data_IF_442093873039
#
_entry.id   IF_442093873039
#
_cell.length_a   1.000
_cell.length_b   1.000
_cell.length_c   1.000
_cell.angle_alpha   90.00
_cell.angle_beta   90.00
_cell.angle_gamma   90.00
#
_symmetry.space_group_name_H-M   'P 1'
#
loop_
_entity.id
_entity.type
_entity.pdbx_description
1 polymer ?
#
# COMPACT_ATOMS: atom_id res chain seq x y z
N UNK A 1 86.17 -7.34 -5.91
CA UNK A 1 87.09 -6.88 -4.72
C UNK A 1 85.64 -6.25 -3.44
N UNK A 2 85.33 -6.65 -2.53
CA UNK A 2 85.12 -6.48 -1.23
C UNK A 2 84.01 -5.51 -1.07
N UNK A 3 83.10 -5.91 -0.55
CA UNK A 3 82.09 -6.17 0.78
C UNK A 3 82.34 -4.23 1.40
N UNK A 4 80.86 -3.79 1.25
CA UNK A 4 80.64 -3.06 2.94
C UNK A 4 79.10 -3.15 3.24
N UNK A 5 78.37 -4.10 3.79
CA UNK A 5 77.24 -3.85 4.67
C UNK A 5 77.73 -2.57 5.95
N UNK A 6 76.18 -1.76 5.87
CA UNK A 6 76.23 -1.83 7.66
C UNK A 6 74.81 -1.72 7.50
N UNK A 7 74.65 -2.49 8.83
CA UNK A 7 73.67 -3.04 9.56
C UNK A 7 72.54 -1.58 10.53
N UNK A 8 71.82 -0.96 10.16
CA UNK A 8 71.43 -0.38 11.21
C UNK A 8 69.91 -1.10 11.99
N UNK A 9 69.99 -1.43 12.88
CA UNK A 9 69.21 -2.08 13.75
C UNK A 9 68.24 -0.33 14.42
N UNK A 10 67.15 -1.37 14.07
CA UNK A 10 65.73 -0.46 15.28
C UNK A 10 64.88 0.36 14.81
N UNK A 11 63.33 0.47 14.70
CA UNK A 11 62.90 0.60 15.23
C UNK A 11 61.34 0.19 15.48
N UNK A 12 60.83 -0.85 16.19
CA UNK A 12 59.79 -1.37 16.64
C UNK A 12 58.58 -0.52 16.38
N UNK A 13 57.92 0.22 15.77
CA UNK A 13 56.63 0.80 16.16
C UNK A 13 55.27 0.02 15.57
N UNK A 14 55.04 -0.58 16.37
CA UNK A 14 52.72 -1.40 15.85
C UNK A 14 51.99 -0.73 16.42
N UNK A 15 51.84 0.29 15.10
CA UNK A 15 50.76 1.18 14.76
C UNK A 15 49.32 0.03 14.69
N UNK A 16 48.22 -0.74 15.57
CA UNK A 16 47.55 -1.06 15.29
C UNK A 16 45.98 -0.20 15.02
N UNK A 17 46.24 0.13 14.11
CA UNK A 17 44.55 0.88 13.50
C UNK A 17 43.46 -0.49 13.76
N UNK A 18 42.70 -0.25 15.03
CA UNK A 18 41.78 -0.68 15.21
C UNK A 18 40.84 0.28 14.48
N UNK A 19 40.25 -0.39 13.22
CA UNK A 19 39.04 -0.71 12.59
C UNK A 19 37.82 -0.72 13.38
N UNK A 20 37.51 0.36 14.16
CA UNK A 20 35.73 0.04 14.71
C UNK A 20 34.69 0.29 14.01
N UNK A 21 34.41 -1.13 13.45
CA UNK A 21 33.03 -1.07 12.18
C UNK A 21 32.13 -0.67 13.11
N UNK A 22 31.43 0.72 13.47
CA UNK A 22 30.11 1.34 13.90
C UNK A 22 29.27 0.53 13.18
N UNK A 23 28.53 -0.97 14.23
CA UNK A 23 27.49 -0.96 13.55
C UNK A 23 26.30 0.23 13.56
N UNK A 24 25.90 0.80 13.08
CA UNK A 24 24.86 1.38 12.41
C UNK A 24 23.63 0.53 13.32
N UNK A 25 22.79 0.78 13.80
CA UNK A 25 21.37 -0.06 14.07
C UNK A 25 20.35 0.06 13.16
N UNK A 26 20.71 -0.80 12.01
CA UNK A 26 19.40 -0.54 11.12
C UNK A 26 18.17 -0.57 11.59
N UNK A 27 17.63 0.79 11.79
CA UNK A 27 16.12 0.82 12.86
C UNK A 27 15.15 0.38 11.77
N UNK A 28 14.79 -0.89 11.41
CA UNK A 28 13.98 -1.18 10.77
C UNK A 28 12.37 -0.60 11.02
N UNK A 29 11.78 0.28 10.51
CA UNK A 29 10.83 1.05 10.97
C UNK A 29 9.77 -0.17 10.68
N UNK A 30 8.98 -0.34 11.81
CA UNK A 30 8.06 -1.59 11.84
C UNK A 30 6.56 -0.79 11.54
N UNK A 31 6.69 -0.09 10.41
CA UNK A 31 5.48 0.81 9.90
C UNK A 31 5.10 0.48 8.42
N UNK A 32 5.91 -0.44 7.74
CA UNK A 32 5.61 -0.69 6.33
C UNK A 32 4.18 -2.43 6.26
N UNK A 33 3.99 -2.41 7.32
CA UNK A 33 3.07 -3.50 6.96
C UNK A 33 1.47 -2.90 6.85
N UNK A 34 1.55 -2.02 6.61
CA UNK A 34 -0.21 -0.80 6.29
C UNK A 34 -0.29 -0.69 4.52
N UNK A 35 -1.56 -1.40 4.09
CA UNK A 35 -1.82 -1.64 2.89
C UNK A 35 -1.89 0.21 3.08
N UNK A 36 -1.66 1.20 1.90
CA UNK A 36 -1.99 2.38 1.16
C UNK A 36 -3.16 2.40 0.87
N UNK A 37 -3.63 2.86 0.34
CA UNK A 37 -4.69 3.48 -0.57
C UNK A 37 -3.75 4.15 -1.58
N UNK A 38 -3.93 3.45 -2.97
CA UNK A 38 -3.50 4.56 -4.09
C UNK A 38 -4.72 5.41 -4.64
N UNK A 39 -4.60 5.97 -5.75
CA UNK A 39 -5.39 6.84 -6.61
C UNK A 39 -5.43 6.11 -8.07
N UNK A 40 -4.48 6.03 -7.88
CA UNK A 40 -3.78 5.45 -9.66
C UNK A 40 -4.42 3.75 -9.91
N UNK A 41 -5.56 3.90 -10.39
CA UNK A 41 -5.63 2.38 -11.47
C UNK A 41 -5.02 1.21 -11.76
N UNK A 42 -4.58 2.01 -13.04
CA UNK A 42 -3.36 1.39 -13.64
C UNK A 42 -1.87 0.29 -13.13
N UNK A 43 -1.51 1.64 -12.42
CA UNK A 43 -0.58 1.23 -11.32
C UNK A 43 -1.14 0.10 -10.44
N UNK A 44 -2.32 0.39 -9.49
CA UNK A 44 -2.64 -0.58 -9.28
C UNK A 44 -2.65 -2.44 -9.70
N UNK A 45 -3.70 -2.17 -10.42
CA UNK A 45 -3.03 -3.79 -11.77
C UNK A 45 -1.82 -4.18 -11.98
N UNK A 46 -0.95 -3.13 -12.60
CA UNK A 46 0.06 -3.48 -12.48
C UNK A 46 1.22 -4.80 -11.06
N UNK A 47 0.51 -3.57 -10.09
CA UNK A 47 1.14 -4.18 -9.06
C UNK A 47 0.68 -5.51 -7.93
N UNK A 48 -0.69 -5.75 -8.45
CA UNK A 48 -1.72 -7.00 -8.31
C UNK A 48 -1.17 -8.29 -8.95
N UNK A 49 -1.00 -7.78 -10.72
CA UNK A 49 -0.30 -9.32 -11.14
C UNK A 49 1.02 -9.37 -10.53
N UNK A 50 1.58 -8.17 -10.10
CA UNK A 50 3.11 -8.49 -9.32
C UNK A 50 3.46 -9.46 -8.36
N UNK A 51 1.85 -9.07 -7.49
CA UNK A 51 1.94 -9.57 -6.08
C UNK A 51 1.11 -10.73 -6.10
N UNK A 52 0.39 -11.14 -7.04
CA UNK A 52 -0.98 -11.76 -6.90
C UNK A 52 -2.06 -11.85 -5.66
N UNK A 53 -2.29 -10.22 -5.59
CA UNK A 53 -3.10 -9.93 -5.11
C UNK A 53 -4.15 -9.17 -5.71
N UNK A 54 -5.57 -9.86 -4.82
CA UNK A 54 -7.09 -8.66 -5.29
C UNK A 54 -6.87 -7.08 -5.19
N UNK A 55 -7.44 -6.94 -6.23
CA UNK A 55 -7.46 -4.81 -6.06
C UNK A 55 -9.34 -5.17 -5.19
N UNK A 56 -9.24 -4.13 -4.70
CA UNK A 56 -10.67 -3.19 -3.92
C UNK A 56 -10.42 -1.97 -4.63
N UNK A 57 -11.77 -2.14 -5.13
CA UNK A 57 -11.84 -0.33 -5.39
C UNK A 57 -12.95 -0.22 -4.70
N UNK A 58 -12.94 1.09 -3.99
CA UNK A 58 -13.49 1.64 -2.92
C UNK A 58 -14.28 3.02 -3.62
N UNK A 59 -15.24 3.17 -4.18
CA UNK A 59 -15.77 4.36 -4.83
C UNK A 59 -16.54 5.16 -3.60
N UNK A 60 -15.90 6.44 -3.32
CA UNK A 60 -16.19 7.29 -1.96
C UNK A 60 -16.44 8.48 -2.47
N UNK A 61 -17.45 9.46 -1.52
CA UNK A 61 -17.60 10.83 -1.35
C UNK A 61 -17.04 11.46 0.14
N UNK A 62 -15.52 10.96 -0.12
CA UNK A 62 -14.96 11.46 0.86
C UNK A 62 -15.33 12.64 2.07
N UNK A 63 -15.71 13.72 1.63
CA UNK A 63 -16.49 15.00 2.11
C UNK A 63 -17.90 15.03 2.32
N UNK A 64 -18.38 14.92 2.12
CA UNK A 64 -19.83 14.70 1.78
C UNK A 64 -20.95 13.11 2.04
N UNK A 65 -20.35 11.99 1.79
CA UNK A 65 -21.08 11.24 2.06
C UNK A 65 -20.93 10.38 3.57
N UNK A 66 -22.41 10.38 4.15
CA UNK A 66 -22.03 9.97 5.79
C UNK A 66 -21.45 8.63 5.60
N UNK A 67 -22.36 7.53 4.78
CA UNK A 67 -21.84 6.37 5.12
C UNK A 67 -20.66 6.31 4.53
N UNK A 68 -20.01 6.79 3.46
CA UNK A 68 -18.61 6.54 3.44
C UNK A 68 -17.47 6.94 4.39
N UNK A 69 -17.80 8.11 4.86
CA UNK A 69 -17.70 8.81 6.29
C UNK A 69 -17.47 7.40 7.51
N UNK A 70 -18.22 6.42 7.48
CA UNK A 70 -18.75 5.79 9.01
C UNK A 70 -17.83 4.59 8.12
N UNK A 71 -17.75 4.17 6.88
CA UNK A 71 -16.89 2.54 6.58
C UNK A 71 -15.50 3.29 6.70
N UNK A 72 -15.01 4.55 6.41
CA UNK A 72 -13.59 4.66 6.73
C UNK A 72 -13.18 4.35 7.87
N UNK A 73 -13.88 4.95 9.02
CA UNK A 73 -13.55 5.04 10.24
C UNK A 73 -13.69 3.39 10.94
N UNK A 74 -15.07 2.67 10.45
CA UNK A 74 -15.09 1.31 11.18
C UNK A 74 -15.06 0.25 10.52
N UNK A 75 -14.03 0.29 9.77
CA UNK A 75 -13.86 -0.77 8.74
C UNK A 75 -12.48 -0.14 8.17
N UNK A 76 -12.14 0.63 7.39
CA UNK A 76 -10.99 0.63 6.55
C UNK A 76 -9.49 1.49 7.66
N UNK A 77 -9.88 2.11 8.58
CA UNK A 77 -8.85 2.24 9.50
C UNK A 77 -8.81 1.31 10.27
N UNK A 78 -9.21 0.20 10.97
CA UNK A 78 -9.16 -0.48 12.06
C UNK A 78 -8.28 -1.21 11.47
N UNK A 79 -7.24 -1.55 12.75
CA UNK A 79 -6.20 -2.35 12.76
C UNK A 79 -6.33 -3.37 11.97
N UNK A 80 -7.20 -4.69 11.97
CA UNK A 80 -7.62 -5.24 11.59
C UNK A 80 -7.77 -5.89 10.07
N UNK A 81 -8.60 -4.71 9.94
CA UNK A 81 -8.83 -4.48 7.96
C UNK A 81 -7.53 -3.98 7.69
N UNK A 82 -6.53 -3.31 8.33
CA UNK A 82 -5.22 -3.06 7.68
C UNK A 82 -3.95 -4.35 7.31
N UNK A 83 -4.23 -4.65 8.41
CA UNK A 83 -3.51 -5.84 8.34
C UNK A 83 -3.90 -6.96 7.60
N UNK A 84 -5.19 -7.13 6.98
CA UNK A 84 -5.24 -8.73 5.99
C UNK A 84 -5.31 -7.73 5.05
N UNK A 85 -5.62 -6.17 4.79
CA UNK A 85 -5.42 -5.82 3.35
C UNK A 85 -4.10 -5.78 2.85
N UNK A 86 -3.32 -5.49 3.71
CA UNK A 86 -1.79 -5.55 3.60
C UNK A 86 -1.06 -7.11 2.89
N UNK A 87 -1.68 -7.68 3.10
CA UNK A 87 -1.61 -9.44 2.95
C UNK A 87 -2.27 -9.51 1.87
N UNK A 88 -3.58 -9.03 1.53
CA UNK A 88 -4.23 -9.73 0.15
C UNK A 88 -4.89 -9.09 -0.47
N UNK A 89 -4.36 -7.51 -0.17
CA UNK A 89 -5.24 -6.49 -1.09
C UNK A 89 -4.68 -5.29 -1.51
N UNK A 90 -4.46 -5.04 -3.19
CA UNK A 90 -4.31 -3.75 -3.43
C UNK A 90 -5.24 -2.71 -3.45
N UNK A 91 -5.32 -1.64 -2.74
CA UNK A 91 -6.24 -0.39 -2.13
C UNK A 91 -6.30 0.07 -3.22
N UNK A 92 -7.27 0.30 -4.32
CA UNK A 92 -7.57 1.98 -4.77
C UNK A 92 -8.95 2.70 -4.64
N UNK A 93 -8.59 4.00 -4.14
CA UNK A 93 -9.58 5.21 -3.83
C UNK A 93 -9.76 5.83 -4.66
N UNK A 94 -11.10 5.64 -5.25
CA UNK A 94 -12.03 6.14 -6.72
C UNK A 94 -12.78 7.08 -5.89
N UNK A 95 -12.34 8.75 -5.80
CA UNK A 95 -13.18 9.96 -4.89
C UNK A 95 -13.76 10.68 -5.53
N UNK A 96 -14.88 11.05 -4.66
CA UNK A 96 -15.91 11.82 -5.94
C UNK A 96 -16.24 13.07 -4.76
N UNK A 97 -14.72 14.10 -4.40
CA UNK A 97 -15.66 15.24 -3.49
C UNK A 97 -16.30 16.36 -3.99
N UNK A 98 -16.92 16.98 -3.39
CA UNK A 98 -17.75 18.10 -3.71
C UNK A 98 -16.89 19.61 -3.32
N UNK A 99 -15.87 19.56 -1.85
CA UNK A 99 -15.45 20.45 -1.58
C UNK A 99 -14.01 20.67 -2.01
N UNK A 100 -13.35 19.87 -2.38
CA UNK A 100 -11.94 19.44 -2.70
C UNK A 100 -12.07 19.34 -4.05
N UNK A 101 -10.71 19.85 -4.90
CA UNK A 101 -10.44 19.60 -6.19
C UNK A 101 -9.93 18.61 -6.50
N UNK A 102 -9.52 17.62 -7.27
CA UNK A 102 -8.87 16.25 -7.71
C UNK A 102 -8.02 17.18 -8.74
N UNK A 103 -6.47 16.28 -9.03
CA UNK A 103 -6.29 16.30 -10.14
C UNK A 103 -6.96 16.10 -11.61
N UNK A 104 -7.21 16.83 -12.67
CA UNK A 104 -7.51 16.10 -14.10
C UNK A 104 -8.10 14.97 -14.24
N UNK A 105 -6.47 14.25 -14.22
CA UNK A 105 -6.23 12.92 -15.33
C UNK A 105 -7.15 11.97 -13.63
N UNK A 106 -7.11 12.28 -12.49
CA UNK A 106 -7.64 11.38 -11.27
C UNK A 106 -9.30 11.42 -11.66
N UNK A 107 -9.49 12.96 -11.54
CA UNK A 107 -10.97 13.06 -11.92
C UNK A 107 -11.43 12.34 -12.95
N UNK A 108 -10.93 12.10 -14.27
CA UNK A 108 -11.01 11.48 -15.66
C UNK A 108 -11.59 9.97 -15.29
N UNK A 109 -10.50 10.11 -14.72
CA UNK A 109 -10.09 8.36 -14.53
C UNK A 109 -11.10 7.77 -13.35
N UNK A 110 -11.66 7.95 -12.50
CA UNK A 110 -12.99 8.14 -11.43
C UNK A 110 -14.09 8.19 -11.84
N UNK A 111 -14.07 9.05 -13.03
CA UNK A 111 -15.28 9.40 -13.63
C UNK A 111 -15.75 7.89 -14.95
N UNK A 112 -14.17 7.27 -15.36
CA UNK A 112 -14.64 6.61 -16.52
C UNK A 112 -14.58 5.13 -15.85
N UNK A 113 -14.38 4.88 -14.59
CA UNK A 113 -14.33 3.94 -13.93
C UNK A 113 -15.50 3.66 -13.00
N UNK A 114 -16.38 4.94 -12.97
CA UNK A 114 -17.34 4.59 -12.54
C UNK A 114 -18.43 4.31 -13.83
N UNK A 115 -18.13 4.48 -15.23
CA UNK A 115 -19.04 4.50 -15.92
C UNK A 115 -18.72 2.90 -16.38
N UNK A 116 -17.77 2.42 -16.26
CA UNK A 116 -16.67 0.97 -16.73
C UNK A 116 -17.65 0.17 -15.45
N UNK A 117 -18.02 0.58 -14.35
CA UNK A 117 -18.53 -0.69 -13.44
C UNK A 117 -19.95 -0.10 -13.23
N UNK A 118 -20.46 0.85 -13.55
CA UNK A 118 -22.17 1.43 -14.05
C UNK A 118 -22.46 1.15 -12.14
N UNK A 119 -21.24 2.08 -12.01
CA UNK A 119 -21.64 2.41 -10.17
C UNK A 119 -22.92 3.55 -10.10
N UNK A 120 -23.65 3.66 -9.06
CA UNK A 120 -24.91 4.53 -9.17
C UNK A 120 -25.36 4.97 -7.99
N UNK A 121 -24.48 4.78 -7.04
CA UNK A 121 -24.70 5.13 -5.34
C UNK A 121 -22.99 5.26 -4.57
N UNK A 122 -23.38 5.27 -3.51
CA UNK A 122 -21.68 5.52 -2.36
C UNK A 122 -22.33 5.45 -0.94
N UNK A 123 -21.56 4.95 -0.43
CA UNK A 123 -20.02 4.06 -1.21
C UNK A 123 -20.45 2.83 -1.76
N UNK A 124 -19.25 2.38 -2.79
CA UNK A 124 -19.44 1.05 -3.39
C UNK A 124 -18.21 0.69 -3.65
N UNK A 125 -17.83 -0.82 -3.43
CA UNK A 125 -17.11 -1.68 -3.76
C UNK A 125 -17.02 -2.73 -4.29
N UNK A 126 -15.94 -2.25 -5.58
CA UNK A 126 -15.70 -3.18 -6.77
C UNK A 126 -14.50 -4.21 -6.25
N UNK A 127 -14.58 -5.60 -6.21
CA UNK A 127 -13.61 -6.58 -5.74
C UNK A 127 -12.81 -7.11 -7.37
N UNK A 128 -11.73 -6.83 -7.50
CA UNK A 128 -11.15 -7.60 -8.65
C UNK A 128 -9.93 -9.05 -8.40
N UNK A 129 -9.80 -9.89 -9.05
CA UNK A 129 -8.97 -10.72 -9.25
C UNK A 129 -7.48 -9.73 -9.34
N UNK A 130 -6.35 -10.30 -9.38
CA UNK A 130 -4.87 -9.95 -9.83
C UNK A 130 -4.80 -9.94 -11.20
N UNK A 131 -5.54 -10.90 -12.01
CA UNK A 131 -5.92 -10.20 -13.74
C UNK A 131 -6.75 -8.82 -13.63
N UNK A 132 -7.46 -8.22 -12.69
CA UNK A 132 -8.27 -7.22 -12.96
C UNK A 132 -9.84 -8.21 -13.82
N UNK A 133 -10.22 -8.79 -13.27
CA UNK A 133 -11.48 -8.88 -13.91
C UNK A 133 -12.17 -8.95 -12.15
N UNK A 134 -13.37 -8.59 -12.50
CA UNK A 134 -14.53 -8.36 -11.25
C UNK A 134 -14.49 -9.78 -10.78
N UNK A 135 -14.79 -9.96 -9.41
CA UNK A 135 -15.00 -10.92 -8.55
C UNK A 135 -16.34 -11.13 -7.81
N UNK A 136 -16.71 -10.12 -7.31
CA UNK A 136 -17.52 -9.91 -6.11
C UNK A 136 -17.73 -8.12 -6.70
N UNK A 137 -19.17 -7.67 -5.96
CA UNK A 137 -19.14 -6.15 -5.91
C UNK A 137 -20.40 -5.79 -4.87
N UNK A 138 -20.23 -4.59 -4.05
CA UNK A 138 -20.80 -4.16 -2.84
C UNK A 138 -21.56 -3.12 -3.43
N UNK A 139 -22.67 -2.50 -3.18
CA UNK A 139 -23.24 -1.15 -3.30
C UNK A 139 -23.64 -0.92 -1.83
N UNK A 140 -23.41 0.11 -1.55
CA UNK A 140 -24.20 0.74 0.19
C UNK A 140 -23.13 -0.13 0.95
N UNK A 141 -23.49 0.71 2.56
CA UNK A 141 -22.31 0.30 3.54
C UNK A 141 -22.94 -1.61 3.65
N UNK A 142 -21.58 -1.80 4.35
CA UNK A 142 -21.61 -3.54 4.43
C UNK A 142 -21.31 -3.74 6.60
N UNK A 143 -22.38 -3.71 7.13
CA UNK A 143 -22.72 -3.74 8.22
C UNK A 143 -21.83 -5.42 8.95
N UNK A 144 -21.45 -4.69 10.72
CA UNK A 144 -20.44 -6.04 11.00
C UNK A 144 -19.20 -5.75 10.99
N UNK A 145 -18.76 -4.62 10.44
CA UNK A 145 -17.12 -3.68 10.55
C UNK A 145 -15.91 -5.10 10.00
N UNK A 146 -15.05 -4.76 10.27
CA UNK A 146 -13.96 -4.84 9.61
C UNK A 146 -14.37 -7.01 9.49
N UNK A 147 -14.13 -7.74 10.31
CA UNK A 147 -14.91 -9.25 9.91
C UNK A 147 -15.83 -9.63 8.78
N UNK A 148 -16.76 -8.73 8.91
CA UNK A 148 -18.02 -8.64 8.05
C UNK A 148 -16.94 -8.52 6.37
N UNK A 149 -16.57 -7.25 6.21
CA UNK A 149 -15.76 -7.21 4.71
C UNK A 149 -15.25 -7.81 4.26
N UNK A 150 -13.72 -8.53 5.29
CA UNK A 150 -12.66 -9.25 5.08
C UNK A 150 -13.79 -10.44 4.45
N UNK A 151 -15.09 -10.75 4.73
CA UNK A 151 -15.45 -12.26 4.71
C UNK A 151 -16.26 -11.93 3.53
N UNK A 152 -16.66 -11.08 3.34
CA UNK A 152 -16.89 -10.32 1.82
C UNK A 152 -16.18 -10.26 0.74
N UNK A 153 -14.69 -9.58 1.01
CA UNK A 153 -13.89 -9.69 -0.03
C UNK A 153 -12.99 -11.04 -0.20
N UNK A 154 -13.65 -12.46 0.92
CA UNK A 154 -13.22 -13.82 0.70
C UNK A 154 -14.03 -14.39 -0.13
N UNK A 155 -15.30 -13.98 -0.35
CA UNK A 155 -16.53 -14.59 -1.25
C UNK A 155 -16.52 -14.15 -2.55
N UNK A 156 -17.05 -15.36 -3.17
CA UNK A 156 -16.75 -15.69 -4.90
C UNK A 156 -17.87 -15.70 -5.27
N UNK A 157 -18.37 -14.46 -6.37
CA UNK A 157 -19.91 -14.44 -6.81
C UNK A 157 -19.44 -15.77 -8.13
#
# INVERSE_FOLDING_TARGET
MKLNIPRFLSCLACALAAFATALVPQTSSADETSAAWQTDYKQALDQAVKEDKQVLLNFTGSDWCPYCIQMDKEVFEKPAFKKYAAENLILVKLDFPRRKQLPSNEKEQNQELQKQYSINGFPAYVLLDSSGKEINRQVGSLDGGPPAFIKWTQSKK
#
